data_IF_265878843550
#
_entry.id   IF_265878843550
#
_cell.length_a   1.000
_cell.length_b   1.000
_cell.length_c   1.000
_cell.angle_alpha   90.00
_cell.angle_beta   90.00
_cell.angle_gamma   90.00
#
_symmetry.space_group_name_H-M   'P 1'
#
loop_
_entity.id
_entity.type
_entity.pdbx_description
1 polymer ?
#
# COMPACT_ATOMS: atom_id res chain seq x y z
N UNK A 1 -22.48 17.60 0.48
CA UNK A 1 -20.94 17.63 -0.24
C UNK A 1 -20.33 16.25 0.44
N UNK A 2 -19.97 15.45 -0.18
CA UNK A 2 -18.98 14.70 0.10
C UNK A 2 -17.98 14.30 0.93
N UNK A 3 -17.44 14.26 2.11
CA UNK A 3 -16.59 14.66 2.75
C UNK A 3 -15.54 14.14 2.26
N UNK A 4 -14.19 14.60 1.50
CA UNK A 4 -13.09 14.08 0.97
C UNK A 4 -12.35 13.86 2.24
N UNK A 5 -11.90 12.36 2.65
CA UNK A 5 -11.25 12.26 3.69
C UNK A 5 -9.93 11.87 3.11
N UNK A 6 -8.58 12.16 3.64
CA UNK A 6 -7.56 12.04 3.42
C UNK A 6 -7.11 10.55 3.08
N UNK A 7 -6.41 10.09 2.46
CA UNK A 7 -6.08 8.84 2.33
C UNK A 7 -5.26 8.24 4.07
N UNK A 8 -5.86 7.20 4.57
CA UNK A 8 -4.81 6.76 5.68
C UNK A 8 -3.23 6.67 5.38
N UNK A 9 -2.90 6.55 6.87
CA UNK A 9 -1.02 6.64 6.09
C UNK A 9 -1.01 5.32 5.89
N UNK A 10 -1.28 4.17 6.26
CA UNK A 10 -1.87 2.52 5.75
C UNK A 10 -1.94 2.71 4.01
N UNK A 11 -2.60 2.88 3.57
CA UNK A 11 -3.15 3.33 2.36
C UNK A 11 -1.98 3.93 1.33
N UNK A 12 -1.45 5.16 1.95
CA UNK A 12 -0.45 5.49 1.32
C UNK A 12 0.92 4.12 0.97
N UNK A 13 0.94 3.89 2.23
CA UNK A 13 2.33 3.07 2.27
C UNK A 13 2.27 1.62 1.24
N UNK A 14 0.82 1.37 1.30
CA UNK A 14 0.43 0.02 0.22
C UNK A 14 0.63 0.70 -1.23
N UNK A 15 0.11 1.84 -1.57
CA UNK A 15 0.23 2.35 -2.99
C UNK A 15 1.64 2.98 -3.17
N UNK A 16 2.47 2.81 -2.18
CA UNK A 16 4.10 3.34 -2.49
C UNK A 16 4.27 1.67 -3.09
N UNK A 17 4.13 0.93 -1.87
CA UNK A 17 5.02 -0.14 -2.09
C UNK A 17 4.31 -0.85 -3.70
N UNK A 18 3.03 -0.63 -4.14
CA UNK A 18 2.68 -1.19 -5.66
C UNK A 18 3.05 -0.33 -6.52
N UNK A 19 3.82 0.83 -6.15
CA UNK A 19 3.87 2.11 -7.57
C UNK A 19 5.26 1.62 -7.07
N UNK A 20 6.38 1.03 -6.31
CA UNK A 20 7.30 0.59 -6.32
C UNK A 20 7.47 -1.01 -7.29
N UNK A 21 6.95 -1.38 -7.48
CA UNK A 21 6.76 -2.97 -8.41
C UNK A 21 6.34 -2.39 -9.95
N UNK A 22 6.57 -0.86 -10.20
CA UNK A 22 6.50 -0.82 -11.69
C UNK A 22 5.36 -1.24 -12.80
N UNK A 23 3.92 -1.53 -11.75
CA UNK A 23 3.29 -2.52 -13.14
C UNK A 23 2.98 -3.82 -12.96
N UNK A 24 4.44 -4.35 -12.23
CA UNK A 24 4.32 -6.13 -12.45
C UNK A 24 2.84 -6.57 -10.80
N UNK A 25 2.80 -7.12 -10.67
CA UNK A 25 1.63 -7.75 -9.82
C UNK A 25 2.50 -8.37 -8.77
N UNK A 26 1.48 -7.75 -7.69
CA UNK A 26 1.88 -8.32 -6.14
C UNK A 26 0.94 -8.86 -5.26
N UNK A 27 1.44 -10.19 -4.89
CA UNK A 27 0.62 -10.76 -3.91
C UNK A 27 0.18 -10.24 -2.68
N UNK A 28 -0.92 -9.93 -2.12
CA UNK A 28 -1.51 -9.75 -1.21
C UNK A 28 -0.55 -10.19 0.32
N UNK A 29 -0.47 -10.79 0.77
CA UNK A 29 0.78 -11.52 1.65
C UNK A 29 2.13 -11.07 1.38
N UNK A 30 2.59 -10.33 0.84
CA UNK A 30 3.79 -9.94 0.46
C UNK A 30 3.44 -8.59 0.44
N UNK A 31 1.95 -7.87 -0.07
CA UNK A 31 2.14 -6.28 0.21
C UNK A 31 1.91 -5.58 1.83
N UNK A 32 1.34 -6.76 2.75
CA UNK A 32 1.01 -6.92 3.93
C UNK A 32 2.78 -6.39 4.93
N UNK A 33 3.16 -7.48 3.97
CA UNK A 33 4.80 -7.51 4.72
C UNK A 33 5.69 -6.28 4.42
N UNK A 34 5.65 -5.83 3.11
CA UNK A 34 6.39 -4.68 2.58
C UNK A 34 5.90 -3.14 2.91
N UNK A 35 4.57 -3.22 3.23
CA UNK A 35 3.95 -1.98 3.69
C UNK A 35 3.77 -1.99 5.12
N UNK A 36 3.85 -3.09 5.97
CA UNK A 36 4.22 -3.04 7.43
C UNK A 36 2.27 -2.94 7.96
N UNK A 37 1.81 -3.93 7.07
CA UNK A 37 0.45 -3.40 7.01
C UNK A 37 -0.33 -4.80 7.35
N UNK A 38 -1.62 -5.07 8.70
CA UNK A 38 -1.56 -5.91 9.36
C UNK A 38 -2.84 -6.68 8.65
N UNK A 39 -3.29 -7.81 7.57
CA UNK A 39 -4.42 -8.46 7.04
C UNK A 39 -5.43 -7.73 7.30
N UNK A 40 -5.65 -7.64 7.98
CA UNK A 40 -7.80 -7.49 8.73
C UNK A 40 -7.81 -5.91 8.12
N UNK A 41 -6.52 -5.49 7.91
CA UNK A 41 -6.41 -3.63 7.71
C UNK A 41 -6.27 -3.32 6.13
N UNK A 42 -5.41 -4.44 5.73
CA UNK A 42 -5.01 -4.96 3.68
C UNK A 42 -6.01 -5.26 3.35
N UNK A 43 -6.49 -6.19 3.69
CA UNK A 43 -7.52 -6.75 2.42
C UNK A 43 -9.24 -6.12 2.23
N UNK A 44 -9.47 -5.34 3.17
CA UNK A 44 -10.79 -4.14 3.10
C UNK A 44 -10.39 -2.71 2.35
N UNK A 45 -8.95 -2.67 2.33
CA UNK A 45 -8.60 -2.07 1.62
C UNK A 45 -8.21 -1.81 0.14
N UNK A 46 -7.55 -2.77 -0.11
CA UNK A 46 -7.25 -3.52 -1.24
C UNK A 46 -9.18 -3.58 -2.16
N UNK A 47 -9.69 -4.33 -1.32
CA UNK A 47 -11.09 -4.31 -1.96
C UNK A 47 -11.35 -2.88 -2.50
N UNK A 48 -11.45 -2.20 -1.42
CA UNK A 48 -12.40 -0.35 -1.56
C UNK A 48 -11.26 -0.18 -2.73
N UNK A 49 -10.04 -0.23 -3.06
CA UNK A 49 -9.34 0.85 -4.12
C UNK A 49 -9.54 -0.26 -5.67
N UNK A 50 -9.58 -1.22 -5.34
CA UNK A 50 -10.52 -1.93 -6.65
C UNK A 50 -11.61 -1.72 -6.84
N UNK A 51 -12.36 -1.89 -6.30
CA UNK A 51 -13.50 -0.97 -6.47
C UNK A 51 -13.85 0.49 -6.82
N UNK A 52 -12.72 0.77 -7.06
CA UNK A 52 -12.61 2.74 -6.92
C UNK A 52 -11.88 2.83 -8.38
N UNK A 53 -11.78 1.50 -8.57
CA UNK A 53 -10.74 1.61 -10.57
C UNK A 53 -9.44 2.02 -10.19
N UNK A 54 -8.70 1.65 -9.17
CA UNK A 54 -7.38 2.10 -8.62
C UNK A 54 -6.41 1.09 -8.53
N UNK A 55 -6.87 -0.22 -8.52
CA UNK A 55 -5.95 -1.66 -8.64
C UNK A 55 -7.03 -2.65 -9.59
N UNK A 56 -6.14 -3.26 -10.57
CA UNK A 56 -6.52 -4.69 -11.16
C UNK A 56 -6.39 -5.47 -9.90
N UNK A 57 -7.30 -6.35 -10.02
CA UNK A 57 -6.93 -8.07 -9.71
C UNK A 57 -7.25 -9.34 -10.15
N UNK A 58 -6.41 -10.20 -10.20
CA UNK A 58 -6.71 -11.34 -10.33
C UNK A 58 -6.47 -12.50 -9.95
N UNK A 59 -6.61 -14.00 -10.24
CA UNK A 59 -6.43 -14.86 -8.95
C UNK A 59 -5.31 -15.58 -10.40
N UNK A 60 -3.88 -16.08 -10.06
CA UNK A 60 -2.92 -16.09 -10.05
C UNK A 60 -2.40 -17.63 -9.75
N UNK A 61 -2.69 -18.71 -10.67
CA UNK A 61 -2.59 -19.77 -10.71
C UNK A 61 -0.77 -20.00 -10.05
N UNK A 62 -0.63 -20.89 -8.89
CA UNK A 62 0.76 -21.04 -8.16
C UNK A 62 2.10 -21.27 -8.91
N UNK A 63 3.05 -21.20 -8.78
CA UNK A 63 4.73 -21.90 -9.52
C UNK A 63 4.30 -22.93 -9.29
N UNK A 64 4.41 -23.35 -7.68
CA UNK A 64 4.46 -25.20 -7.75
C UNK A 64 2.91 -25.18 -7.54
N UNK A 65 3.10 -26.61 -7.97
CA UNK A 65 1.48 -27.57 -8.13
C UNK A 65 1.44 -27.95 -6.61
N UNK A 66 0.08 -27.83 -6.35
CA UNK A 66 -0.17 -28.09 -5.00
C UNK A 66 -0.53 -27.03 -4.10
N UNK A 67 -0.07 -26.09 -4.69
CA UNK A 67 -0.95 -24.75 -3.68
C UNK A 67 -1.90 -24.00 -4.51
N UNK A 68 -3.04 -23.66 -3.40
CA UNK A 68 -4.05 -22.51 -3.63
C UNK A 68 -3.60 -21.73 -4.56
N UNK A 69 -4.43 -21.34 -5.51
CA UNK A 69 -4.77 -20.05 -6.65
C UNK A 69 -3.95 -18.91 -5.47
N UNK A 70 -3.65 -17.78 -5.96
CA UNK A 70 -3.78 -16.30 -4.82
C UNK A 70 -4.03 -15.41 -5.93
N UNK A 71 -4.70 -14.43 -4.90
CA UNK A 71 -4.74 -12.82 -5.55
C UNK A 71 -3.51 -12.23 -5.98
N UNK A 72 -3.52 -11.32 -6.70
CA UNK A 72 -2.27 -10.36 -7.32
C UNK A 72 -3.27 -9.26 -7.36
N UNK A 73 -2.10 -8.22 -7.38
CA UNK A 73 -2.74 -6.49 -7.36
C UNK A 73 -1.60 -6.00 -8.31
N UNK A 74 -2.24 -4.87 -9.07
CA UNK A 74 -1.34 -4.56 -9.26
C UNK A 74 -2.08 -3.31 -9.66
N UNK A 75 -1.30 -1.73 -10.19
CA UNK A 75 -1.87 -0.27 -9.85
C UNK A 75 -2.62 0.10 -11.53
N UNK A 76 -3.91 0.26 -11.87
CA UNK A 76 -4.37 1.20 -12.94
C UNK A 76 -3.44 2.56 -12.93
N UNK A 77 -3.59 2.84 -14.50
CA UNK A 77 -2.98 4.08 -14.44
C UNK A 77 -3.58 5.21 -13.87
N UNK A 78 -5.21 5.35 -13.08
CA UNK A 78 -5.68 6.07 -12.27
C UNK A 78 -4.89 5.90 -10.51
N UNK A 79 -4.43 4.25 -10.28
CA UNK A 79 -4.21 4.30 -9.24
C UNK A 79 -2.47 5.00 -8.93
N UNK A 80 -1.83 4.78 -10.45
CA UNK A 80 -0.25 5.38 -10.28
C UNK A 80 -0.29 6.61 -9.75
N UNK A 81 -2.18 7.48 -10.63
CA UNK A 81 -1.40 8.97 -9.87
C UNK A 81 -2.31 9.17 -8.83
N UNK A 82 -3.22 8.76 -7.83
CA UNK A 82 -3.64 8.51 -6.83
C UNK A 82 -2.03 8.09 -5.88
N UNK A 83 -1.10 7.33 -6.19
CA UNK A 83 -0.68 6.85 -5.29
C UNK A 83 0.76 7.78 -5.16
N UNK A 84 1.39 8.69 -6.87
CA UNK A 84 2.19 9.68 -6.60
C UNK A 84 1.30 11.04 -6.12
N UNK A 85 0.20 11.08 -5.98
CA UNK A 85 -0.28 12.54 -5.96
C UNK A 85 -0.29 12.51 -4.14
N UNK A 86 -0.01 10.74 -3.80
CA UNK A 86 -0.28 10.49 -2.20
C UNK A 86 0.87 10.01 -1.41
N UNK A 87 2.17 10.58 -1.78
CA UNK A 87 3.19 10.18 -1.38
C UNK A 87 2.99 9.40 0.81
N UNK A 88 3.73 8.53 1.24
CA UNK A 88 3.84 8.40 2.36
C UNK A 88 4.19 9.53 2.90
N UNK A 89 3.43 9.45 3.96
CA UNK A 89 4.33 10.60 5.24
C UNK A 89 5.47 10.51 5.03
N UNK A 90 7.13 11.00 5.14
CA UNK A 90 7.50 11.51 6.02
C UNK A 90 7.77 11.30 7.39
N UNK A 91 8.50 10.20 7.86
CA UNK A 91 8.64 10.34 9.50
C UNK A 91 9.19 11.64 10.08
N UNK A 92 8.12 12.40 10.46
CA UNK A 92 9.02 13.87 11.02
C UNK A 92 9.71 13.21 11.70
N UNK A 93 10.78 13.07 11.93
CA UNK A 93 12.17 12.43 13.20
C UNK A 93 11.87 14.36 13.45
N UNK A 94 11.44 14.26 14.56
CA UNK A 94 11.33 15.75 15.94
C UNK A 94 13.07 15.42 16.30
N UNK A 95 14.12 15.44 15.53
CA UNK A 95 15.14 15.02 16.76
C UNK A 95 15.02 16.01 17.88
N UNK A 96 14.79 15.80 19.44
CA UNK A 96 14.67 15.74 19.99
C UNK A 96 16.19 16.32 20.44
N UNK A 97 16.14 17.45 20.47
CA UNK A 97 17.51 18.57 20.99
C UNK A 97 18.10 18.20 22.24
N UNK A 98 18.49 17.46 22.76
CA UNK A 98 19.30 17.04 23.66
C UNK A 98 20.44 18.26 24.06
N UNK A 99 19.72 19.20 25.11
CA UNK A 99 20.58 20.21 25.51
C UNK A 99 21.69 19.54 26.44
N UNK A 100 22.76 19.62 25.87
CA UNK A 100 24.23 19.47 26.94
C UNK A 100 24.55 20.62 28.09
N UNK A 101 24.05 20.33 29.18
CA UNK A 101 23.95 21.20 30.08
C UNK A 101 25.50 20.24 31.10
N UNK A 102 26.48 21.43 30.80
CA UNK A 102 27.63 21.99 31.16
C UNK A 102 27.41 21.65 33.15
N UNK A 103 28.25 21.03 33.56
CA UNK A 103 29.44 21.58 34.59
C UNK A 103 29.51 20.33 35.43
#
# INVERSE_FOLDING_TARGET
>A
MPRTRSLSSHARMVLAVLLDADGQWSHGYELARRADVKSGTLYPLLIRLEAQGHLEAEWQQPVEAGRPPRHAYRLTASGVQLARANPPGHPVTTAVRSRQATI
#
